data_IF_012328220594
#
_entry.id   IF_012328220594
#
_cell.length_a   1.000
_cell.length_b   1.000
_cell.length_c   1.000
_cell.angle_alpha   90.00
_cell.angle_beta   90.00
_cell.angle_gamma   90.00
#
_symmetry.space_group_name_H-M   'P 1'
#
loop_
_entity.id
_entity.type
_entity.pdbx_description
1 polymer ?
#
# COMPACT_ATOMS: atom_id res chain seq x y z
N UNK A 1 -18.44 14.09 13.89
CA UNK A 1 -19.81 13.95 13.69
C UNK A 1 -19.69 12.58 12.63
N UNK A 2 -19.82 11.27 13.20
CA UNK A 2 -19.49 10.44 11.58
C UNK A 2 -21.34 9.92 11.40
N UNK A 3 -21.98 10.49 10.28
CA UNK A 3 -23.31 9.70 9.83
C UNK A 3 -22.89 7.80 9.66
N UNK A 4 -23.80 7.50 10.13
CA UNK A 4 -24.21 5.97 9.95
C UNK A 4 -24.04 4.92 8.40
N UNK A 5 -24.15 6.11 7.61
CA UNK A 5 -23.73 5.65 5.96
C UNK A 5 -22.21 6.04 5.73
N UNK A 6 -21.62 5.15 5.42
CA UNK A 6 -19.79 5.03 5.42
C UNK A 6 -20.17 6.31 4.35
N UNK A 7 -19.24 7.50 4.24
CA UNK A 7 -19.17 8.30 3.78
C UNK A 7 -17.45 8.82 4.48
N UNK A 8 -16.92 8.33 5.03
CA UNK A 8 -15.64 8.26 5.69
C UNK A 8 -14.57 8.58 4.85
N UNK A 9 -13.30 8.91 5.26
CA UNK A 9 -11.71 8.81 4.43
C UNK A 9 -11.64 7.34 4.52
N UNK A 10 -11.05 6.73 3.58
CA UNK A 10 -11.34 4.83 3.13
C UNK A 10 -9.51 5.04 2.84
N UNK A 11 -9.31 3.45 3.87
CA UNK A 11 -7.68 2.81 3.29
C UNK A 11 -7.63 1.85 2.72
N UNK A 12 -7.16 2.06 1.50
CA UNK A 12 -6.71 0.16 1.27
C UNK A 12 -5.68 0.23 0.69
N UNK A 13 -5.08 -1.50 1.59
CA UNK A 13 -3.98 -1.73 1.69
C UNK A 13 -3.83 -2.96 0.60
N UNK A 14 -2.72 -2.81 -0.49
CA UNK A 14 -2.71 -3.92 -1.24
C UNK A 14 -1.28 -4.60 -1.00
N UNK A 15 -1.94 -6.14 -0.74
CA UNK A 15 -0.19 -6.85 -0.82
C UNK A 15 -0.18 -7.58 -1.43
N UNK A 16 1.26 -8.22 -2.54
CA UNK A 16 1.67 -8.43 -3.58
C UNK A 16 2.61 -9.47 -3.17
N UNK A 17 2.24 -10.72 -3.29
CA UNK A 17 3.46 -11.59 -3.11
C UNK A 17 3.47 -12.50 -4.38
N UNK A 18 4.49 -13.37 -4.41
CA UNK A 18 4.60 -14.26 -5.85
C UNK A 18 5.14 -13.53 -6.85
N UNK A 19 5.91 -12.54 -6.16
CA UNK A 19 6.24 -12.04 -7.55
C UNK A 19 7.83 -12.51 -8.40
N UNK A 20 7.20 -12.40 -9.76
CA UNK A 20 8.78 -12.75 -10.46
C UNK A 20 10.36 -12.57 -9.86
N UNK A 21 10.19 -11.25 -9.75
CA UNK A 21 10.88 -10.54 -9.05
C UNK A 21 11.97 -11.44 -8.14
N UNK A 22 13.83 -11.25 -8.18
CA UNK A 22 14.94 -12.69 -7.79
C UNK A 22 15.08 -11.91 -6.15
N UNK A 23 14.93 -10.40 -6.10
CA UNK A 23 15.31 -9.34 -5.33
C UNK A 23 13.80 -8.71 -4.25
N UNK A 24 12.90 -8.23 -4.60
CA UNK A 24 12.02 -8.26 -3.39
C UNK A 24 10.82 -9.47 -3.66
N UNK A 25 10.12 -10.00 -2.50
CA UNK A 25 9.52 -10.60 -2.04
C UNK A 25 8.34 -10.18 -2.08
N UNK A 26 7.76 -9.25 -1.82
CA UNK A 26 6.46 -8.68 -1.64
C UNK A 26 6.20 -7.20 -1.67
N UNK A 27 5.22 -6.63 -2.21
CA UNK A 27 5.06 -5.09 -1.99
C UNK A 27 3.95 -4.93 -1.47
N UNK A 28 3.76 -4.03 -1.00
CA UNK A 28 2.48 -2.94 0.12
C UNK A 28 2.30 -1.81 -0.42
N UNK A 29 1.17 -1.71 -1.15
CA UNK A 29 0.92 -0.28 -1.33
C UNK A 29 -0.38 0.09 0.01
N UNK A 30 -0.35 1.20 0.23
CA UNK A 30 -1.28 1.55 1.19
C UNK A 30 -2.16 2.86 0.69
N UNK A 31 -3.45 3.11 0.08
CA UNK A 31 -4.17 4.03 -0.84
C UNK A 31 -4.68 4.66 -0.08
N UNK A 32 -4.99 6.14 0.43
CA UNK A 32 -6.05 6.93 1.05
C UNK A 32 -6.83 7.18 0.22
N UNK A 33 -8.11 7.33 0.27
CA UNK A 33 -9.32 8.10 -0.11
C UNK A 33 -10.38 9.05 0.31
N UNK A 34 -10.55 10.00 0.37
CA UNK A 34 -11.80 10.76 0.53
C UNK A 34 -12.99 10.57 -0.69
N UNK A 35 -13.92 11.07 0.12
CA UNK A 35 -15.05 10.97 -0.93
C UNK A 35 -15.04 12.55 -1.34
N UNK A 36 -15.23 12.30 -2.76
CA UNK A 36 -15.66 13.64 -4.06
C UNK A 36 -16.67 13.43 -4.78
N UNK A 37 -17.82 14.09 -4.65
CA UNK A 37 -19.33 14.02 -5.23
C UNK A 37 -19.77 12.39 -4.76
N UNK A 38 -19.81 11.98 -6.10
CA UNK A 38 -20.46 10.58 -6.23
C UNK A 38 -19.16 9.80 -6.44
N UNK A 39 -18.08 9.89 -6.25
CA UNK A 39 -16.76 9.33 -6.17
C UNK A 39 -16.23 9.40 -5.07
N UNK A 40 -14.56 8.51 -5.34
CA UNK A 40 -13.71 9.21 -4.45
C UNK A 40 -12.57 9.71 -5.14
N UNK A 41 -11.86 10.07 -4.25
CA UNK A 41 -10.59 10.90 -4.54
C UNK A 41 -9.41 10.33 -4.09
N UNK A 42 -8.04 9.75 -4.41
CA UNK A 42 -7.10 9.83 -4.14
C UNK A 42 -5.86 10.60 -3.32
N UNK A 43 -5.78 10.17 -2.26
CA UNK A 43 -5.13 11.31 -1.21
C UNK A 43 -3.68 11.22 -1.22
N UNK A 44 -3.90 9.52 -0.90
CA UNK A 44 -1.76 9.58 -0.46
C UNK A 44 -2.29 7.87 -1.44
N UNK A 45 -0.71 8.05 -2.04
CA UNK A 45 -0.37 6.54 -1.99
C UNK A 45 0.99 5.91 -1.95
N UNK A 46 0.88 5.32 -0.96
CA UNK A 46 2.40 4.78 -0.38
C UNK A 46 2.79 3.36 -0.69
N UNK A 47 3.75 3.09 -1.46
CA UNK A 47 4.43 2.39 -1.38
C UNK A 47 5.75 1.57 -0.89
N UNK A 48 5.48 0.32 -0.46
CA UNK A 48 6.62 -0.54 -0.11
C UNK A 48 7.19 -1.66 -0.29
N UNK A 49 8.29 -1.90 0.06
CA UNK A 49 8.39 -3.51 -0.25
C UNK A 49 9.24 -4.02 0.91
N UNK A 50 9.10 -5.47 0.89
CA UNK A 50 10.08 -6.69 1.53
C UNK A 50 11.13 -7.39 0.53
N UNK A 51 12.21 -7.39 0.78
CA UNK A 51 13.45 -7.69 0.10
C UNK A 51 12.78 -9.40 0.35
N UNK A 52 13.58 -10.13 -0.47
CA UNK A 52 14.25 -11.60 -0.08
C UNK A 52 14.94 -11.77 0.78
N UNK A 53 15.20 -13.37 1.27
CA UNK A 53 16.31 -13.20 2.26
C UNK A 53 17.88 -12.63 1.74
N UNK A 54 18.56 -12.26 2.23
CA UNK A 54 19.83 -12.14 1.90
C UNK A 54 19.90 -10.32 0.65
N UNK A 55 18.75 -9.50 0.42
CA UNK A 55 18.45 -9.12 -0.46
C UNK A 55 18.28 -7.62 0.07
N UNK A 56 18.91 -7.21 1.31
CA UNK A 56 18.27 -6.33 1.72
C UNK A 56 17.48 -6.08 3.04
N UNK A 57 16.18 -5.28 3.49
CA UNK A 57 15.56 -5.41 4.19
C UNK A 57 13.89 -6.59 4.26
N UNK A 58 14.18 -6.63 5.82
CA UNK A 58 12.89 -8.23 5.33
C UNK A 58 11.81 -7.16 6.47
N UNK A 59 11.60 -6.06 6.36
CA UNK A 59 10.50 -5.34 6.60
C UNK A 59 10.04 -4.71 5.79
N UNK A 60 8.46 -3.91 5.34
CA UNK A 60 8.10 -3.35 4.48
C UNK A 60 9.01 -1.67 4.74
N UNK A 61 9.44 -0.99 3.77
CA UNK A 61 9.94 -0.16 3.59
C UNK A 61 10.34 0.43 2.07
N UNK A 62 10.13 1.91 2.51
CA UNK A 62 10.18 2.55 1.02
C UNK A 62 11.68 2.29 0.17
N UNK A 63 12.49 1.72 0.99
CA UNK A 63 14.60 1.11 0.51
C UNK A 63 14.28 0.47 -0.64
N UNK A 64 15.18 0.56 -1.50
CA UNK A 64 15.77 -0.31 -2.63
C UNK A 64 16.37 -1.72 -1.64
N UNK A 65 15.70 -2.97 -2.36
CA UNK A 65 16.36 -4.14 -2.72
C UNK A 65 17.68 -3.87 -3.57
N UNK A 66 18.75 -5.15 -2.95
CA UNK A 66 19.56 -5.04 -3.45
C UNK A 66 19.83 -6.82 -4.50
#
# INVERSE_FOLDING_TARGET
MSSPEGGGPTTVTILQEGLADDSVAAVRTVLRYEPDGDGWRLVSSERMQRCRSGRGHQDFSPADCV
#
